data_IF_855428542997
#
_entry.id   IF_855428542997
#
_cell.length_a   1.000
_cell.length_b   1.000
_cell.length_c   1.000
_cell.angle_alpha   90.00
_cell.angle_beta   90.00
_cell.angle_gamma   90.00
#
_symmetry.space_group_name_H-M   'P 1'
#
loop_
_entity.id
_entity.type
_entity.pdbx_description
1 polymer ?
#
# COMPACT_ATOMS: atom_id res chain seq x y z
N UNK A 1 -7.04 -16.57 6.83
CA UNK A 1 -7.14 -16.73 8.25
C UNK A 1 -6.72 -16.07 9.54
N UNK A 2 -7.82 -16.11 11.10
CA UNK A 2 -7.92 -15.03 11.73
C UNK A 2 -6.68 -14.43 12.04
N UNK A 3 -6.26 -13.08 12.05
CA UNK A 3 -4.88 -12.49 12.71
C UNK A 3 -4.55 -13.02 14.46
N UNK A 4 -3.67 -13.70 14.21
CA UNK A 4 -3.12 -13.74 15.68
C UNK A 4 -3.02 -12.70 16.62
N UNK A 5 -3.71 -12.76 18.03
CA UNK A 5 -3.69 -11.34 19.12
C UNK A 5 -2.96 -12.15 19.90
N UNK A 6 -2.21 -11.19 20.57
CA UNK A 6 -1.67 -11.12 21.77
C UNK A 6 -2.76 -10.91 23.28
N UNK A 7 -2.95 -11.92 23.84
CA UNK A 7 -3.77 -11.54 25.22
C UNK A 7 -3.30 -10.76 26.03
N UNK A 8 -4.13 -9.69 26.52
CA UNK A 8 -4.32 -8.77 27.65
C UNK A 8 -4.97 -9.16 28.38
N UNK A 9 -4.89 -9.40 29.95
CA UNK A 9 -5.88 -9.33 31.23
C UNK A 9 -5.98 -7.62 31.29
N UNK A 10 -7.61 -7.63 31.20
CA UNK A 10 -8.23 -6.58 31.46
C UNK A 10 -8.01 -5.27 30.86
N UNK A 11 -7.72 -5.41 29.55
CA UNK A 11 -7.17 -4.67 28.39
C UNK A 11 -7.13 -4.68 26.93
N UNK A 12 -7.14 -4.14 25.80
CA UNK A 12 -7.43 -4.66 24.34
C UNK A 12 -6.13 -5.87 24.25
N UNK A 13 -6.54 -6.67 23.77
CA UNK A 13 -5.13 -7.36 22.79
C UNK A 13 -5.00 -6.44 21.33
N UNK A 14 -3.21 -6.99 21.17
CA UNK A 14 -2.64 -6.44 20.53
C UNK A 14 -2.36 -7.62 19.39
N UNK A 15 -1.41 -7.00 18.05
CA UNK A 15 -1.26 -7.83 17.50
C UNK A 15 -0.21 -8.82 17.50
N UNK A 16 -0.04 -10.21 17.10
CA UNK A 16 1.37 -10.79 17.69
C UNK A 16 2.74 -10.43 17.71
N UNK A 17 2.72 -10.05 16.48
CA UNK A 17 4.19 -9.42 15.98
C UNK A 17 4.18 -8.10 16.46
N UNK A 18 3.59 -7.52 17.09
CA UNK A 18 3.71 -5.85 17.75
C UNK A 18 4.52 -6.64 18.99
N UNK A 19 3.92 -7.29 19.54
CA UNK A 19 4.39 -7.94 21.13
C UNK A 19 5.81 -8.93 20.82
N UNK A 20 6.16 -9.90 20.12
CA UNK A 20 7.28 -10.57 19.50
C UNK A 20 8.81 -10.05 19.59
N UNK A 21 8.08 -8.89 19.38
CA UNK A 21 9.77 -7.83 19.72
C UNK A 21 10.19 -7.75 20.68
N UNK A 22 9.30 -8.16 22.03
CA UNK A 22 9.85 -7.42 23.08
C UNK A 22 9.89 -8.95 24.13
N UNK A 23 10.18 -10.36 23.61
CA UNK A 23 10.24 -11.27 24.00
C UNK A 23 11.33 -11.25 24.88
N UNK A 24 12.77 -10.35 24.57
CA UNK A 24 13.60 -10.67 25.41
C UNK A 24 12.97 -9.99 26.85
N UNK A 25 12.68 -8.67 27.04
CA UNK A 25 12.18 -8.10 28.12
C UNK A 25 11.00 -8.47 28.92
N UNK A 26 10.38 -9.74 28.18
CA UNK A 26 9.47 -10.67 28.81
C UNK A 26 9.99 -11.18 29.76
N UNK A 27 11.07 -11.96 29.04
CA UNK A 27 11.88 -13.09 29.32
C UNK A 27 12.73 -12.36 30.89
N UNK A 28 13.02 -11.43 31.03
CA UNK A 28 13.75 -11.03 31.65
C UNK A 28 12.84 -10.57 32.74
N UNK A 29 11.60 -9.95 32.29
CA UNK A 29 10.76 -9.85 33.75
C UNK A 29 9.86 -11.02 34.48
N UNK A 30 9.62 -12.23 33.48
CA UNK A 30 8.96 -13.05 34.20
C UNK A 30 10.03 -14.28 33.95
N UNK A 31 11.26 -14.52 34.80
CA UNK A 31 11.98 -15.60 35.07
C UNK A 31 12.41 -16.98 33.89
N UNK A 32 12.83 -15.90 32.26
CA UNK A 32 12.98 -16.58 31.03
C UNK A 32 11.41 -17.51 30.19
N UNK A 33 10.41 -17.04 30.96
CA UNK A 33 9.14 -17.39 30.27
C UNK A 33 8.77 -16.81 29.12
N UNK A 34 8.13 -17.88 28.54
CA UNK A 34 8.32 -17.06 26.59
C UNK A 34 6.71 -16.31 26.50
N UNK A 35 6.99 -15.33 25.48
CA UNK A 35 5.12 -14.72 25.32
C UNK A 35 4.62 -16.23 24.77
N UNK A 36 4.63 -16.83 23.83
CA UNK A 36 3.88 -18.02 23.75
C UNK A 36 3.25 -18.66 24.95
N UNK A 37 4.25 -19.17 25.78
CA UNK A 37 3.91 -19.96 27.13
C UNK A 37 2.92 -18.79 27.90
N UNK A 38 2.76 -17.74 27.68
CA UNK A 38 2.31 -16.57 28.64
C UNK A 38 0.98 -16.18 27.68
N UNK A 39 0.85 -16.23 26.68
CA UNK A 39 -0.76 -16.39 25.61
C UNK A 39 -1.34 -17.71 26.45
N UNK A 40 -0.93 -18.74 26.08
CA UNK A 40 -1.69 -19.69 26.66
C UNK A 40 -2.16 -19.86 28.28
N UNK A 41 -1.45 -18.86 28.91
CA UNK A 41 -1.90 -18.79 30.85
C UNK A 41 -3.41 -17.60 30.63
N UNK A 42 -3.48 -16.87 29.37
CA UNK A 42 -4.33 -15.51 29.66
C UNK A 42 -4.06 -14.53 28.95
N UNK A 43 -2.50 -14.13 28.96
CA UNK A 43 -1.88 -12.82 28.81
C UNK A 43 -0.96 -12.48 29.65
N UNK A 44 -0.37 -11.45 29.78
CA UNK A 44 -0.09 -10.52 30.18
C UNK A 44 -1.16 -9.14 31.09
N UNK A 45 -1.32 -8.41 32.16
CA UNK A 45 -1.41 -7.72 32.64
C UNK A 45 -1.33 -6.25 31.86
N UNK A 46 -2.07 -5.60 32.01
CA UNK A 46 -1.80 -4.03 31.40
C UNK A 46 -0.41 -3.78 31.51
N UNK A 47 -0.09 -3.25 32.63
CA UNK A 47 0.85 -2.85 33.54
C UNK A 47 2.19 -3.73 33.30
N UNK A 48 2.14 -4.85 32.76
CA UNK A 48 3.22 -5.93 32.45
C UNK A 48 3.43 -5.57 31.22
N UNK A 49 2.54 -5.74 30.33
CA UNK A 49 2.66 -5.39 28.84
C UNK A 49 3.63 -4.20 28.71
N UNK A 50 3.28 -3.39 29.38
CA UNK A 50 3.63 -2.04 29.20
C UNK A 50 5.31 -1.59 29.60
N UNK A 51 5.59 -2.64 30.73
CA UNK A 51 6.93 -2.45 31.10
C UNK A 51 8.06 -3.55 30.51
N UNK A 52 7.03 -4.14 29.77
CA UNK A 52 7.81 -5.01 28.73
C UNK A 52 8.09 -4.41 27.14
N UNK A 53 7.12 -3.32 26.79
CA UNK A 53 7.28 -3.00 25.27
C UNK A 53 8.17 -1.74 25.80
N UNK A 54 8.54 -0.79 26.85
CA UNK A 54 8.97 -0.22 27.33
C UNK A 54 10.82 -0.52 27.89
N UNK A 55 11.04 -2.08 27.87
CA UNK A 55 12.26 -2.36 28.21
C UNK A 55 12.44 -1.96 29.97
N UNK A 56 11.26 -1.53 30.71
CA UNK A 56 11.12 -2.00 32.30
C UNK A 56 10.66 -3.01 33.12
N UNK A 57 11.45 -2.94 34.09
CA UNK A 57 11.22 -4.08 35.30
C UNK A 57 9.74 -3.92 35.23
N UNK A 58 9.56 -4.71 35.82
CA UNK A 58 8.19 -5.10 36.96
C UNK A 58 8.23 -3.97 38.14
N UNK A 59 9.16 -4.37 38.69
CA UNK A 59 10.11 -3.19 40.19
C UNK A 59 10.63 -2.23 39.52
N UNK A 60 10.20 -1.10 39.52
CA UNK A 60 9.55 0.06 40.84
C UNK A 60 8.06 0.02 40.00
N UNK A 61 8.00 -0.28 38.80
CA UNK A 61 6.73 0.28 37.86
C UNK A 61 5.33 -0.25 38.82
N UNK A 62 5.53 -1.59 39.53
CA UNK A 62 4.15 -1.54 40.48
C UNK A 62 4.30 -1.49 41.95
N UNK A 63 5.31 -0.16 42.49
CA UNK A 63 5.40 0.14 43.38
C UNK A 63 4.45 0.95 44.34
N UNK A 64 4.09 1.87 43.66
CA UNK A 64 2.61 2.29 43.80
C UNK A 64 1.47 2.51 42.76
N UNK A 65 0.60 2.40 43.82
CA UNK A 65 -1.12 2.43 43.45
C UNK A 65 -1.09 3.36 41.87
N UNK A 66 -0.62 4.92 42.22
CA UNK A 66 -0.62 5.62 41.10
C UNK A 66 0.76 5.19 39.73
N UNK A 67 1.79 4.52 39.93
CA UNK A 67 2.14 4.24 39.18
C UNK A 67 1.55 2.98 38.40
N UNK A 68 0.83 2.46 38.40
CA UNK A 68 0.26 1.16 38.18
C UNK A 68 -0.67 1.64 37.19
N UNK A 69 -1.60 2.71 38.21
CA UNK A 69 -2.56 3.38 37.36
C UNK A 69 -2.60 3.75 35.63
N UNK A 70 -0.96 4.58 35.75
CA UNK A 70 -0.52 5.53 34.82
C UNK A 70 -0.08 4.58 33.91
N UNK A 71 0.64 3.43 34.27
CA UNK A 71 1.07 2.13 33.03
C UNK A 71 -0.08 1.75 32.68
N UNK A 72 -1.65 1.75 33.12
CA UNK A 72 -2.50 0.87 32.77
C UNK A 72 -2.50 2.07 31.68
N UNK A 73 -3.23 2.97 32.06
CA UNK A 73 -3.62 3.71 31.13
C UNK A 73 -2.96 3.75 30.01
N UNK A 74 -1.88 4.25 29.89
CA UNK A 74 -0.75 4.44 29.21
C UNK A 74 -0.20 3.26 27.94
N UNK A 75 -0.88 1.84 28.71
CA UNK A 75 -0.73 0.49 27.80
C UNK A 75 -2.12 1.04 26.54
N UNK A 76 -3.27 1.00 27.32
CA UNK A 76 -4.91 0.99 26.97
C UNK A 76 -4.49 1.94 25.27
N UNK A 77 -3.69 3.34 25.57
CA UNK A 77 -3.55 4.62 24.55
C UNK A 77 -2.46 4.13 23.39
N UNK A 78 -1.62 3.04 23.85
CA UNK A 78 -0.72 2.36 22.85
C UNK A 78 -1.19 1.38 22.25
N UNK A 79 -1.85 0.28 22.98
CA UNK A 79 -2.99 -0.48 22.68
C UNK A 79 -3.81 -0.10 21.22
N UNK A 80 -4.45 0.71 21.35
CA UNK A 80 -5.48 1.47 20.67
C UNK A 80 -4.81 2.04 19.30
N UNK A 81 -3.60 3.02 19.72
CA UNK A 81 -3.18 3.06 18.35
C UNK A 81 -2.27 2.39 17.61
N UNK A 82 -1.60 1.06 18.40
CA UNK A 82 -1.17 -0.24 17.18
C UNK A 82 -2.37 -0.92 16.77
N UNK A 83 -3.54 -1.03 17.33
CA UNK A 83 -4.29 -1.82 16.52
C UNK A 83 -5.07 -0.90 15.29
N UNK A 84 -5.27 0.35 15.40
CA UNK A 84 -5.25 1.33 14.42
C UNK A 84 -4.29 0.88 13.08
N UNK A 85 -3.21 1.49 13.46
CA UNK A 85 -2.04 1.32 12.56
C UNK A 85 -2.17 -0.35 11.99
N UNK A 86 -1.95 -0.99 12.57
CA UNK A 86 -1.65 -2.41 12.04
C UNK A 86 -3.65 -3.04 11.49
N UNK A 87 -4.23 -2.53 11.99
CA UNK A 87 -5.62 -2.29 10.62
C UNK A 87 -5.68 -1.50 9.68
N UNK A 88 -5.16 -0.18 9.63
CA UNK A 88 -4.42 0.27 8.49
C UNK A 88 -3.85 -0.40 7.52
N UNK A 89 -2.77 -1.47 8.04
CA UNK A 89 -1.61 -2.16 7.26
C UNK A 89 -2.76 -3.22 6.73
N UNK A 90 -3.23 -4.23 7.73
CA UNK A 90 -4.24 -5.04 6.90
C UNK A 90 -5.11 -4.55 5.84
N UNK A 91 -5.67 -3.26 5.97
CA UNK A 91 -6.45 -3.11 5.03
C UNK A 91 -5.88 -2.98 4.05
N UNK A 92 -4.54 -1.71 3.92
CA UNK A 92 -3.80 -1.76 2.72
C UNK A 92 -3.12 -2.81 1.98
N UNK A 93 -3.16 -3.50 2.73
CA UNK A 93 -2.39 -5.39 1.93
C UNK A 93 -3.98 -5.86 1.53
N UNK A 94 -5.16 -5.91 1.95
CA UNK A 94 -6.25 -6.18 0.92
C UNK A 94 -6.44 -5.64 0.27
N UNK A 95 -6.36 -4.12 -0.30
CA UNK A 95 -6.80 -3.23 -1.54
C UNK A 95 -5.45 -3.92 -2.15
N UNK A 96 -4.36 -3.55 -1.85
CA UNK A 96 -3.13 -3.75 -2.66
C UNK A 96 -3.70 -5.47 -3.49
N UNK A 97 -3.79 -6.55 -2.48
CA UNK A 97 -4.23 -7.58 -2.81
C UNK A 97 -5.35 -7.76 -4.05
N UNK A 98 -6.70 -6.93 -3.94
CA UNK A 98 -7.87 -6.66 -4.67
C UNK A 98 -7.05 -6.57 -6.02
N UNK A 99 -6.54 -5.35 -6.29
CA UNK A 99 -6.09 -4.55 -6.88
C UNK A 99 -5.06 -5.89 -8.03
N UNK A 100 -4.27 -6.32 -7.06
CA UNK A 100 -3.32 -7.44 -8.09
C UNK A 100 -3.98 -8.26 -8.66
N UNK A 101 -5.28 -8.56 -7.86
CA UNK A 101 -5.60 -9.61 -8.10
C UNK A 101 -7.04 -9.84 -9.63
N UNK A 102 -7.31 -8.10 -10.06
CA UNK A 102 -7.80 -7.64 -11.10
C UNK A 102 -6.93 -7.70 -12.09
N UNK A 103 -5.92 -7.35 -11.86
CA UNK A 103 -4.47 -6.58 -13.28
C UNK A 103 -4.33 -8.23 -13.59
N UNK A 104 -4.37 -9.59 -12.27
CA UNK A 104 -4.29 -10.83 -12.81
C UNK A 104 -5.28 -11.39 -14.14
N UNK A 105 -6.35 -10.87 -13.65
CA UNK A 105 -7.62 -10.71 -14.52
C UNK A 105 -7.79 -10.07 -16.00
N UNK A 106 -7.38 -9.31 -15.95
CA UNK A 106 -7.52 -8.23 -17.42
C UNK A 106 -6.05 -8.48 -17.67
N UNK A 107 -5.18 -8.71 -17.63
CA UNK A 107 -3.89 -9.84 -18.07
C UNK A 107 -4.57 -11.09 -18.61
N UNK A 108 -5.45 -11.92 -18.00
CA UNK A 108 -5.74 -13.35 -18.77
C UNK A 108 -6.68 -13.07 -19.82
N UNK A 109 -7.26 -12.22 -20.20
CA UNK A 109 -8.51 -11.50 -20.58
C UNK A 109 -7.58 -10.58 -22.30
N UNK A 110 -6.30 -9.95 -21.83
CA UNK A 110 -5.97 -9.69 -22.58
C UNK A 110 -4.91 -10.88 -24.02
N UNK A 111 -4.61 -11.78 -23.07
CA UNK A 111 -3.91 -13.46 -23.60
C UNK A 111 -4.91 -14.04 -24.51
N UNK A 112 -5.85 -13.62 -24.14
CA UNK A 112 -7.41 -14.05 -24.57
C UNK A 112 -7.69 -13.44 -25.96
N UNK A 113 -6.97 -12.45 -26.29
CA UNK A 113 -6.55 -11.42 -27.96
C UNK A 113 -5.83 -11.81 -28.80
N UNK A 114 -5.11 -12.68 -28.27
CA UNK A 114 -4.14 -12.99 -29.40
C UNK A 114 -2.59 -11.83 -28.78
N UNK A 115 -2.03 -11.50 -27.63
CA UNK A 115 -0.75 -11.11 -27.87
C UNK A 115 -0.20 -11.92 -26.69
N UNK A 116 0.58 -12.59 -27.43
CA UNK A 116 1.39 -13.73 -27.20
C UNK A 116 2.66 -12.78 -26.42
N UNK A 117 3.12 -11.32 -26.72
CA UNK A 117 4.33 -10.92 -25.96
C UNK A 117 3.79 -10.47 -24.44
N UNK A 118 3.55 -11.35 -23.31
CA UNK A 118 3.26 -11.46 -21.80
C UNK A 118 4.41 -10.18 -21.59
N UNK A 119 5.40 -9.99 -21.83
CA UNK A 119 6.69 -9.59 -21.11
C UNK A 119 6.71 -8.08 -20.93
N UNK A 120 6.28 -6.92 -21.52
CA UNK A 120 6.40 -5.76 -21.02
C UNK A 120 5.79 -5.30 -20.16
N UNK A 121 4.47 -5.29 -20.47
CA UNK A 121 3.37 -4.37 -20.13
C UNK A 121 2.97 -5.28 -18.19
N UNK A 122 3.14 -6.40 -18.22
CA UNK A 122 2.78 -7.33 -17.14
C UNK A 122 3.72 -7.31 -15.94
N UNK A 123 5.46 -7.10 -17.04
CA UNK A 123 6.33 -6.98 -15.85
C UNK A 123 6.18 -5.24 -15.01
N UNK A 124 6.32 -4.51 -16.43
CA UNK A 124 6.08 -3.18 -16.05
C UNK A 124 5.49 -2.69 -14.91
N UNK A 125 3.95 -3.58 -14.68
CA UNK A 125 3.35 -3.39 -14.24
C UNK A 125 3.66 -3.86 -12.70
N UNK A 126 3.73 -5.09 -12.76
CA UNK A 126 4.62 -6.04 -11.28
C UNK A 126 5.74 -5.52 -10.41
N UNK A 127 6.25 -4.16 -11.66
CA UNK A 127 7.65 -3.66 -11.12
C UNK A 127 7.67 -2.18 -10.88
N UNK A 128 6.10 -1.88 -11.35
CA UNK A 128 5.49 -0.28 -10.93
C UNK A 128 4.77 -0.87 -9.48
N UNK A 129 4.43 -1.95 -8.90
CA UNK A 129 3.57 -2.48 -8.60
C UNK A 129 4.28 -2.79 -6.97
N UNK A 130 5.86 -3.01 -7.24
CA UNK A 130 6.89 -2.98 -6.54
C UNK A 130 7.51 -1.87 -6.17
N UNK A 131 7.51 -0.89 -7.09
CA UNK A 131 7.81 0.80 -7.02
C UNK A 131 6.71 1.31 -6.18
N UNK A 132 5.72 1.04 -6.07
CA UNK A 132 4.59 1.47 -4.97
C UNK A 132 4.74 0.69 -3.67
N UNK A 133 5.61 -0.48 -3.12
CA UNK A 133 6.04 -0.64 -1.84
C UNK A 133 6.53 0.74 -1.10
N UNK A 134 7.51 1.81 -1.66
CA UNK A 134 8.23 2.23 -0.64
C UNK A 134 7.62 3.73 -1.03
N UNK A 135 6.64 3.96 -2.09
CA UNK A 135 6.13 5.64 -1.83
C UNK A 135 4.96 5.53 -1.13
N UNK A 136 4.53 4.89 0.08
CA UNK A 136 3.15 4.67 0.78
C UNK A 136 3.30 5.69 1.51
N UNK A 137 4.12 6.98 1.68
CA UNK A 137 3.52 8.37 2.55
C UNK A 137 2.69 9.16 1.35
N UNK A 138 2.43 9.08 0.52
CA UNK A 138 1.83 9.90 -0.41
C UNK A 138 0.26 9.24 -0.68
N UNK A 139 0.08 7.87 -0.56
CA UNK A 139 -1.16 7.18 -0.89
C UNK A 139 -1.80 7.42 0.63
N UNK A 140 -0.78 7.27 1.31
CA UNK A 140 -1.11 6.69 3.32
C UNK A 140 -1.78 8.00 3.30
N UNK A 141 -1.36 9.56 3.17
CA UNK A 141 -1.81 10.72 3.65
C UNK A 141 -3.10 10.88 3.03
N UNK A 142 -3.40 10.54 1.75
CA UNK A 142 -4.82 10.91 1.41
C UNK A 142 -5.71 10.07 1.40
N UNK A 143 -5.48 8.59 2.11
CA UNK A 143 -5.99 7.52 2.50
C UNK A 143 -6.59 7.93 4.01
N UNK A 144 -5.85 8.49 4.62
CA UNK A 144 -5.75 8.73 6.14
C UNK A 144 -6.67 10.10 5.77
N UNK A 145 -6.50 11.04 5.14
CA UNK A 145 -7.66 12.19 5.22
C UNK A 145 -9.07 11.67 3.90
N UNK A 146 -8.99 10.02 3.91
CA UNK A 146 -10.68 9.87 3.56
C UNK A 146 -11.25 9.40 4.71
N UNK A 147 -10.69 9.08 5.92
CA UNK A 147 -11.02 8.99 6.97
C UNK A 147 -12.09 7.91 7.94
N UNK A 148 -11.72 7.15 9.01
CA UNK A 148 -12.13 6.53 10.09
C UNK A 148 -13.35 5.87 9.55
N UNK A 149 -14.13 5.40 8.96
CA UNK A 149 -15.40 4.52 9.16
C UNK A 149 -16.04 3.65 8.00
N UNK A 150 -15.19 4.24 6.56
CA UNK A 150 -16.04 3.48 5.36
C UNK A 150 -15.22 2.97 4.11
N UNK A 151 -13.79 2.74 4.41
CA UNK A 151 -12.91 2.69 3.96
C UNK A 151 -12.97 1.02 2.95
N UNK A 152 -13.57 0.21 2.86
CA UNK A 152 -14.12 -0.83 2.06
C UNK A 152 -14.92 -0.53 0.53
N UNK A 153 -16.34 0.53 1.54
CA UNK A 153 -16.90 0.95 0.40
C UNK A 153 -15.86 2.47 -0.66
N UNK A 154 -15.32 2.94 -0.30
CA UNK A 154 -14.47 3.90 -0.56
C UNK A 154 -13.41 3.02 -1.63
N UNK A 155 -12.61 1.96 -1.29
CA UNK A 155 -12.36 1.19 -2.08
C UNK A 155 -12.94 0.46 -3.66
N UNK A 156 -14.16 0.01 -3.07
CA UNK A 156 -15.22 -0.58 -4.13
C UNK A 156 -16.10 0.77 -5.16
N UNK A 157 -15.72 1.97 -4.57
CA UNK A 157 -16.43 3.61 -5.24
C UNK A 157 -15.16 3.90 -6.24
N UNK A 158 -14.01 3.53 -5.77
CA UNK A 158 -12.70 3.52 -6.58
C UNK A 158 -12.50 3.07 -7.64
N UNK A 159 -12.87 1.47 -7.62
CA UNK A 159 -12.14 0.93 -9.09
C UNK A 159 -13.87 0.61 -10.01
N UNK A 160 -14.90 1.08 -9.28
CA UNK A 160 -16.20 1.37 -10.33
C UNK A 160 -15.78 2.98 -10.62
N UNK A 161 -15.78 3.79 -10.12
CA UNK A 161 -14.84 5.25 -10.80
C UNK A 161 -13.75 4.91 -12.00
N UNK A 162 -12.58 3.94 -11.48
CA UNK A 162 -11.93 4.08 -12.33
C UNK A 162 -12.56 3.02 -13.93
N UNK A 163 -12.83 2.26 -13.29
CA UNK A 163 -13.60 0.91 -14.75
C UNK A 163 -14.87 1.73 -15.25
N UNK A 164 -15.96 2.03 -14.61
CA UNK A 164 -17.65 2.26 -15.12
C UNK A 164 -17.20 3.99 -15.63
N UNK A 165 -16.15 4.59 -15.27
CA UNK A 165 -16.65 5.96 -14.94
C UNK A 165 -17.30 6.38 -14.33
N UNK A 166 -17.07 6.96 -12.68
CA UNK A 166 -17.60 7.69 -11.76
C UNK A 166 -16.81 8.87 -11.57
N UNK A 167 -17.36 10.19 -10.92
CA UNK A 167 -16.80 11.14 -10.07
C UNK A 167 -16.99 10.80 -8.96
N UNK A 168 -16.10 11.60 -8.30
CA UNK A 168 -16.04 11.86 -6.78
C UNK A 168 -16.99 13.28 -6.40
N UNK A 169 -17.51 13.97 -5.26
CA UNK A 169 -17.17 14.92 -5.22
C UNK A 169 -15.86 15.81 -5.07
N UNK A 170 -15.70 16.94 -5.69
CA UNK A 170 -14.62 17.68 -5.54
C UNK A 170 -13.72 17.72 -4.82
N UNK A 171 -13.89 18.15 -3.49
CA UNK A 171 -12.71 18.01 -2.46
C UNK A 171 -12.95 16.43 -1.57
N UNK A 172 -13.27 15.30 -2.60
CA UNK A 172 -13.17 14.21 -1.88
C UNK A 172 -11.31 13.74 -1.78
N UNK A 173 -10.85 13.09 -1.08
CA UNK A 173 -9.36 12.56 -1.02
C UNK A 173 -9.74 11.22 -2.15
N UNK A 174 -10.53 10.63 -2.10
CA UNK A 174 -11.05 9.72 -3.58
C UNK A 174 -10.77 10.54 -4.98
N UNK A 175 -11.22 11.79 -5.14
CA UNK A 175 -10.73 12.44 -6.45
C UNK A 175 -8.98 12.24 -6.62
N UNK A 176 -8.41 12.88 -5.42
CA UNK A 176 -6.84 12.55 -6.26
C UNK A 176 -6.28 11.39 -6.32
N UNK A 177 -6.97 10.51 -5.52
CA UNK A 177 -5.97 9.05 -5.43
C UNK A 177 -6.60 8.65 -6.69
N UNK A 178 -7.71 8.90 -7.34
CA UNK A 178 -8.31 8.42 -8.93
C UNK A 178 -7.47 9.37 -9.98
N UNK A 179 -7.54 10.15 -9.98
CA UNK A 179 -6.46 11.09 -10.36
C UNK A 179 -5.08 10.88 -10.60
N UNK A 180 -4.57 10.36 -9.51
CA UNK A 180 -3.32 9.82 -9.26
C UNK A 180 -3.03 8.25 -10.20
N UNK A 181 -4.22 7.72 -10.50
CA UNK A 181 -4.40 6.33 -10.84
C UNK A 181 -4.67 6.32 -12.21
N UNK A 182 -5.47 7.46 -12.51
CA UNK A 182 -5.78 7.70 -13.89
C UNK A 182 -4.48 8.07 -14.88
N UNK A 183 -3.54 8.92 -14.03
CA UNK A 183 -1.67 9.35 -14.71
C UNK A 183 -1.35 8.12 -14.99
N UNK A 184 -1.19 7.35 -13.72
CA UNK A 184 -0.12 6.52 -13.62
C UNK A 184 -0.65 5.76 -14.92
N UNK A 185 -2.15 5.29 -14.99
CA UNK A 185 -2.91 4.35 -16.23
C UNK A 185 -2.39 4.68 -17.65
N UNK A 186 -2.46 6.20 -17.43
CA UNK A 186 -2.27 7.13 -18.93
C UNK A 186 -0.89 7.06 -19.16
N UNK A 187 0.38 7.08 -17.96
CA UNK A 187 2.04 7.01 -18.26
C UNK A 187 2.14 5.67 -19.04
N UNK A 188 1.32 4.30 -18.71
CA UNK A 188 1.20 3.58 -19.39
C UNK A 188 1.04 3.00 -20.27
N UNK A 189 0.00 3.51 -20.65
CA UNK A 189 -0.62 3.33 -22.11
C UNK A 189 0.55 3.91 -23.20
N UNK A 190 0.62 5.20 -23.02
CA UNK A 190 1.94 6.01 -23.28
C UNK A 190 2.85 5.37 -23.70
N UNK A 191 3.96 4.93 -22.57
CA UNK A 191 4.81 4.01 -22.56
C UNK A 191 4.66 2.72 -23.29
N UNK A 192 3.51 2.11 -23.25
CA UNK A 192 3.19 0.86 -24.02
C UNK A 192 3.04 1.30 -25.59
N UNK A 193 2.61 2.36 -25.99
CA UNK A 193 2.32 3.03 -27.34
C UNK A 193 3.94 3.26 -28.02
N UNK A 194 4.82 3.93 -27.46
CA UNK A 194 6.03 4.20 -27.28
C UNK A 194 7.06 3.09 -27.96
N UNK A 195 6.80 1.79 -27.14
CA UNK A 195 7.43 0.50 -27.34
C UNK A 195 6.54 -0.17 -28.80
N UNK A 196 5.51 -0.21 -28.77
CA UNK A 196 4.77 -0.40 -30.40
C UNK A 196 5.56 0.15 -31.41
N UNK A 197 5.91 1.61 -31.23
CA UNK A 197 6.35 2.19 -32.23
C UNK A 197 7.92 2.43 -32.29
N UNK A 198 8.42 1.85 -31.49
CA UNK A 198 10.12 1.80 -31.55
C UNK A 198 10.19 0.21 -32.32
N UNK A 199 9.66 -0.67 -31.81
CA UNK A 199 9.21 -1.86 -32.46
C UNK A 199 8.80 -2.01 -33.92
N UNK A 200 8.01 -1.14 -34.14
CA UNK A 200 7.74 -0.88 -35.41
C UNK A 200 8.86 -0.45 -36.13
N UNK A 201 9.32 0.80 -36.02
CA UNK A 201 10.47 1.56 -36.68
C UNK A 201 12.11 0.08 -36.45
N UNK A 202 11.54 -0.40 -36.04
CA UNK A 202 13.39 -1.70 -36.11
C UNK A 202 12.71 -2.84 -37.14
N UNK A 203 11.56 -3.24 -37.08
CA UNK A 203 10.87 -4.18 -38.10
C UNK A 203 11.13 -3.47 -39.38
N UNK A 204 11.08 -2.00 -39.50
CA UNK A 204 11.10 -1.33 -41.02
C UNK A 204 12.54 -1.43 -41.37
N UNK A 205 13.88 -1.66 -40.78
CA UNK A 205 15.40 -1.82 -41.30
C UNK A 205 14.91 -2.88 -42.22
N UNK A 206 14.11 -4.21 -42.09
CA UNK A 206 14.37 -4.98 -43.13
C UNK A 206 13.61 -4.69 -44.21
N UNK A 207 12.33 -4.26 -44.67
CA UNK A 207 11.24 -3.61 -45.57
C UNK A 207 11.76 -2.48 -46.10
N UNK A 208 11.92 -2.63 -47.11
CA UNK A 208 12.68 -1.32 -47.74
C UNK A 208 11.78 -0.09 -48.51
N UNK A 209 12.40 1.10 -49.07
CA UNK A 209 11.88 2.66 -49.27
C UNK A 209 10.27 2.85 -49.54
N UNK A 210 9.08 2.24 -49.23
CA UNK A 210 7.98 2.39 -49.58
C UNK A 210 7.33 3.00 -48.71
N UNK A 211 7.45 3.73 -47.47
CA UNK A 211 7.04 3.95 -46.19
C UNK A 211 7.65 5.45 -45.79
N UNK A 212 7.49 6.52 -46.43
CA UNK A 212 8.00 7.53 -45.81
C UNK A 212 6.68 8.22 -45.53
N UNK A 213 5.39 7.89 -45.84
CA UNK A 213 4.47 8.90 -45.19
C UNK A 213 4.17 8.31 -44.21
N UNK A 214 4.59 7.08 -43.86
CA UNK A 214 4.26 6.28 -42.59
C UNK A 214 5.34 6.98 -41.45
N UNK A 215 6.42 7.56 -42.01
CA UNK A 215 7.25 7.25 -41.24
C UNK A 215 7.84 8.84 -40.70
N UNK A 216 6.60 9.66 -41.49
CA UNK A 216 6.59 11.13 -40.76
C UNK A 216 4.88 11.35 -39.54
N UNK A 217 4.41 10.00 -39.32
CA UNK A 217 3.28 9.79 -38.92
C UNK A 217 3.79 9.39 -37.77
N UNK A 218 4.45 8.02 -37.83
CA UNK A 218 5.08 7.40 -36.90
C UNK A 218 5.97 8.16 -35.79
N UNK A 219 6.86 9.04 -36.51
CA UNK A 219 7.84 10.11 -35.89
C UNK A 219 7.14 11.04 -34.88
N UNK A 220 5.90 12.20 -35.80
CA UNK A 220 4.85 13.06 -34.68
C UNK A 220 4.39 12.15 -33.71
N UNK A 221 3.44 11.18 -34.03
CA UNK A 221 3.25 10.37 -32.93
C UNK A 221 4.24 10.09 -31.94
N UNK A 222 5.50 9.46 -31.89
CA UNK A 222 6.20 8.99 -30.56
C UNK A 222 6.85 10.83 -30.34
N UNK A 223 6.73 11.79 -30.83
CA UNK A 223 7.19 12.86 -30.53
C UNK A 223 5.97 13.42 -29.57
N UNK A 224 4.74 13.21 -29.89
CA UNK A 224 3.72 13.98 -28.90
C UNK A 224 3.76 12.82 -27.98
N UNK A 225 4.00 11.59 -27.96
CA UNK A 225 3.58 11.08 -26.40
C UNK A 225 4.68 10.88 -25.28
N UNK A 226 6.21 11.57 -26.17
CA UNK A 226 6.97 11.30 -25.14
C UNK A 226 6.89 13.03 -24.60
N UNK A 227 6.44 14.14 -25.74
CA UNK A 227 5.73 15.52 -25.05
C UNK A 227 4.61 15.27 -23.74
N UNK A 228 3.67 14.76 -24.20
CA UNK A 228 2.46 14.12 -23.02
C UNK A 228 3.11 13.60 -21.77
N UNK A 229 4.27 12.55 -21.89
CA UNK A 229 4.80 11.71 -20.42
C UNK A 229 5.46 12.88 -19.80
N UNK A 230 6.24 13.91 -20.48
CA UNK A 230 7.14 15.21 -20.00
C UNK A 230 6.17 15.77 -18.73
N UNK A 231 5.05 16.42 -19.79
CA UNK A 231 4.27 17.09 -18.86
C UNK A 231 3.28 16.36 -17.91
N UNK A 232 3.21 14.87 -17.78
CA UNK A 232 3.01 13.90 -16.76
C UNK A 232 3.78 14.21 -15.67
N UNK A 233 4.85 14.15 -15.94
CA UNK A 233 6.02 13.97 -14.94
C UNK A 233 6.43 15.27 -14.48
N UNK A 234 6.04 16.31 -15.16
CA UNK A 234 5.98 17.72 -14.45
C UNK A 234 5.08 18.22 -13.50
N UNK A 235 3.58 17.64 -13.35
CA UNK A 235 2.69 17.43 -12.83
C UNK A 235 2.95 16.64 -11.56
N UNK A 236 3.44 15.56 -11.49
CA UNK A 236 3.87 15.03 -10.39
C UNK A 236 5.08 15.62 -9.51
N UNK A 237 6.04 16.07 -10.16
CA UNK A 237 7.00 16.68 -9.77
C UNK A 237 6.61 18.82 -8.85
N UNK A 238 5.65 18.85 -9.52
CA UNK A 238 4.66 20.19 -8.68
C UNK A 238 3.94 19.73 -7.73
N UNK A 239 2.99 18.85 -7.78
CA UNK A 239 2.49 17.64 -6.49
C UNK A 239 3.17 17.50 -5.56
N UNK A 240 4.48 17.51 -5.69
CA UNK A 240 5.68 17.03 -4.67
C UNK A 240 6.08 17.87 -4.10
N UNK A 241 6.11 19.56 -4.83
CA UNK A 241 7.28 20.35 -4.21
C UNK A 241 6.20 21.15 -3.06
N UNK A 242 4.62 21.06 -3.13
CA UNK A 242 3.57 21.81 -2.77
C UNK A 242 3.48 21.15 -1.72
N UNK A 243 4.12 20.11 -0.53
CA UNK A 243 4.38 19.45 0.60
C UNK A 243 5.40 20.51 0.88
#
# INVERSE_FOLDING_TARGET
MAERKFPIQDGPSVPWEFMVSHEAQHKKNHGGQTLERMAQRGGLGATEAWCCVNGMGLWPTHDTKEGMAKAHQDWIALAERVNREWNDKRIRAEVLGACIKELERLSEEARGFGFDDDSLVISNVKDKLKELEPTSSGLEELLEQAHEAALPHAAEQLVKALTEGGEFAVDSPLVKVKQCLEALLREAEIRGAMDELALMETERGHRGWFAFDLYEQTGARLKYLKDELAELEKARASEGASK
#
